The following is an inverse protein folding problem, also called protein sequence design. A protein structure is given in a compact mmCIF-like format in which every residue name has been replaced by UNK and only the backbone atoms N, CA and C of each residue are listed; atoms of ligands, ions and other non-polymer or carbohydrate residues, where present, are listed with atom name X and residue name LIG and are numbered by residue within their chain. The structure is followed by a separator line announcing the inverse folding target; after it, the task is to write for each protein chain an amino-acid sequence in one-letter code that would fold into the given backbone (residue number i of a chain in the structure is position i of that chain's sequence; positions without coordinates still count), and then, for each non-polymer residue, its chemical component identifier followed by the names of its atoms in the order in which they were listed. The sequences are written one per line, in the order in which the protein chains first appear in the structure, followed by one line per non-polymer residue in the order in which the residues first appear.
data_IF_972397228440
#
_entry.id   IF_972397228440
#
_cell.length_a   1.000
_cell.length_b   1.000
_cell.length_c   1.000
_cell.angle_alpha   90.00
_cell.angle_beta   90.00
_cell.angle_gamma   90.00
#
_symmetry.space_group_name_H-M   'P 1'
#
loop_
_entity.id
_entity.type
_entity.pdbx_description
1 polymer ?
#
# COMPACT_ATOMS: atom_id res chain seq x y z
N UNK A 1 -10.42 3.03 26.67
CA UNK A 1 -10.46 1.97 25.83
C UNK A 1 -10.33 1.77 24.70
N UNK A 2 -8.87 1.49 24.61
CA UNK A 2 -8.15 1.18 23.15
C UNK A 2 -8.37 -0.47 22.70
N UNK A 3 -9.78 -1.20 21.92
CA UNK A 3 -9.77 -2.14 22.17
C UNK A 3 -9.24 -2.73 20.28
N UNK A 4 -8.92 -2.49 19.74
CA UNK A 4 -8.68 -2.87 18.37
C UNK A 4 -7.91 -4.83 18.51
N UNK A 5 -9.01 -5.06 17.82
CA UNK A 5 -8.20 -6.87 17.63
C UNK A 5 -9.15 -7.61 19.00
N UNK A 6 -9.84 -6.83 19.63
CA UNK A 6 -10.88 -7.03 20.67
C UNK A 6 -12.35 -7.43 20.73
N UNK A 7 -12.75 -7.15 19.64
CA UNK A 7 -13.93 -7.14 19.37
C UNK A 7 -14.31 -8.90 18.93
N UNK A 8 -15.59 -9.53 19.03
CA UNK A 8 -15.98 -10.42 18.69
C UNK A 8 -16.07 -10.86 17.12
N UNK A 9 -15.84 -12.19 17.08
CA UNK A 9 -15.94 -12.75 15.80
C UNK A 9 -17.12 -12.34 15.22
N UNK A 10 -16.72 -12.44 13.56
CA UNK A 10 -18.18 -11.73 12.73
C UNK A 10 -17.95 -10.52 12.64
N UNK A 11 -16.83 -9.79 13.75
CA UNK A 11 -16.68 -7.61 13.72
C UNK A 11 -15.84 -7.41 13.00
N UNK A 12 -15.82 -6.78 11.56
CA UNK A 12 -14.58 -5.94 11.00
C UNK A 12 -14.04 -4.84 11.69
N UNK A 13 -12.76 -4.36 12.15
CA UNK A 13 -12.39 -3.51 12.73
C UNK A 13 -11.70 -2.33 11.93
N UNK A 14 -11.81 -1.14 12.31
CA UNK A 14 -11.29 0.42 11.69
C UNK A 14 -9.33 -0.28 11.74
N UNK A 15 -8.78 -0.35 10.78
CA UNK A 15 -7.12 -0.94 11.96
C UNK A 15 -6.26 0.74 11.76
N UNK A 16 -6.31 1.80 12.51
CA UNK A 16 -5.61 2.58 13.35
C UNK A 16 -4.11 1.91 12.86
N UNK A 17 -3.71 1.06 13.56
CA UNK A 17 -2.60 0.71 13.41
C UNK A 17 -2.09 0.35 11.55
N UNK A 18 -2.43 -0.13 10.87
CA UNK A 18 -2.46 -0.30 9.63
C UNK A 18 -2.33 0.98 8.74
N UNK A 19 -3.22 2.23 9.66
CA UNK A 19 -3.03 3.42 8.79
C UNK A 19 -2.23 4.33 9.48
N UNK A 20 -1.47 4.16 10.64
CA UNK A 20 -0.42 4.34 11.28
C UNK A 20 1.29 4.16 10.71
N UNK A 21 1.35 3.18 10.62
CA UNK A 21 2.41 2.56 10.03
C UNK A 21 2.69 2.60 8.74
N UNK A 22 1.79 2.43 7.79
CA UNK A 22 1.81 3.10 6.37
C UNK A 22 2.27 4.20 6.32
N UNK A 23 1.41 5.53 7.12
CA UNK A 23 1.91 6.32 6.64
C UNK A 23 3.43 6.77 7.50
N UNK A 24 3.96 6.41 8.61
CA UNK A 24 4.88 6.50 8.64
C UNK A 24 6.20 5.91 7.99
N UNK A 25 5.45 4.91 7.36
CA UNK A 25 6.34 4.13 6.17
C UNK A 25 6.89 4.91 5.62
N UNK A 26 5.64 5.34 4.80
CA UNK A 26 6.07 6.20 3.34
C UNK A 26 6.45 7.69 3.31
N UNK A 27 6.40 8.35 4.67
CA UNK A 27 7.23 9.55 5.06
C UNK A 27 8.68 9.12 5.47
N UNK A 28 8.96 7.97 5.84
CA UNK A 28 10.65 7.40 6.43
C UNK A 28 10.92 7.86 7.70
N UNK A 29 9.80 7.54 8.15
CA UNK A 29 10.24 7.21 9.78
C UNK A 29 10.44 6.00 10.03
N UNK A 30 11.85 6.05 10.88
CA UNK A 30 12.23 4.71 11.29
C UNK A 30 10.85 4.08 11.62
N UNK A 31 10.68 2.85 10.62
CA UNK A 31 9.74 1.95 11.11
C UNK A 31 10.09 0.83 11.07
N UNK A 32 9.85 -0.20 11.88
CA UNK A 32 10.07 -1.27 12.22
C UNK A 32 9.52 -2.25 10.72
N UNK A 33 10.71 -2.46 9.80
CA UNK A 33 9.47 -3.61 8.65
C UNK A 33 9.24 -4.98 9.27
N UNK A 34 9.22 -5.05 10.26
CA UNK A 34 7.81 -5.79 10.50
C UNK A 34 7.06 -5.61 11.32
N UNK A 35 6.22 -4.41 11.24
CA UNK A 35 5.38 -3.95 11.78
C UNK A 35 4.41 -3.70 10.54
N UNK A 36 5.29 -3.34 10.01
CA UNK A 36 4.35 -2.95 7.93
C UNK A 36 4.08 -3.87 7.53
N UNK A 37 5.04 -5.39 7.70
CA UNK A 37 4.84 -6.55 7.29
C UNK A 37 3.57 -7.24 7.77
N UNK A 38 3.75 -7.26 8.90
CA UNK A 38 2.08 -7.27 9.57
C UNK A 38 0.67 -6.42 8.82
N UNK A 39 0.92 -5.40 8.73
CA UNK A 39 -0.15 -4.54 7.88
C UNK A 39 -0.22 -4.93 6.90
N UNK A 40 1.02 -5.16 5.85
CA UNK A 40 0.64 -5.14 4.47
C UNK A 40 -0.20 -6.80 4.51
N UNK A 41 0.33 -7.61 5.46
CA UNK A 41 -0.13 -9.16 5.10
C UNK A 41 -1.54 -8.97 6.34
N UNK A 42 -2.49 -8.36 6.87
CA UNK A 42 -3.80 -8.07 6.78
C UNK A 42 -3.41 -8.21 8.49
N UNK A 43 -2.68 -8.08 8.83
CA UNK A 43 -2.57 -7.95 10.79
C UNK A 43 -2.71 -9.07 11.66
N UNK A 44 -2.00 -10.04 11.13
CA UNK A 44 -2.61 -11.35 11.76
C UNK A 44 -2.22 -11.40 13.26
N UNK A 45 -0.98 -10.25 13.57
CA UNK A 45 -0.66 -10.50 15.22
C UNK A 45 -2.20 -9.56 15.76
N UNK A 46 -3.00 -9.24 15.65
CA UNK A 46 -4.02 -8.93 15.71
C UNK A 46 -5.74 -9.48 16.02
N UNK A 47 -5.46 -10.46 14.63
CA UNK A 47 -6.94 -10.97 14.53
C UNK A 47 -6.38 -12.60 14.42
N UNK A 48 -5.44 -12.77 14.18
CA UNK A 48 -5.32 -14.52 13.70
C UNK A 48 -5.45 -15.02 15.42
N UNK A 49 -5.26 -14.51 16.09
CA UNK A 49 -5.35 -15.47 17.38
C UNK A 49 -6.79 -15.34 18.15
N UNK A 50 -7.90 -14.58 17.65
CA UNK A 50 -8.78 -14.55 18.11
C UNK A 50 -9.84 -14.91 17.10
N UNK A 51 -9.70 -15.91 16.08
CA UNK A 51 -10.08 -17.01 15.24
C UNK A 51 -10.34 -15.82 13.63
N UNK A 52 -10.11 -15.07 13.64
CA UNK A 52 -10.69 -13.79 12.46
C UNK A 52 -9.40 -14.68 11.25
N UNK A 53 -10.01 -13.91 10.20
CA UNK A 53 -9.78 -14.03 8.87
C UNK A 53 -9.00 -12.48 8.78
N UNK A 54 -8.04 -12.04 7.29
CA UNK A 54 -7.44 -11.13 7.20
C UNK A 54 -8.50 -10.10 6.73
N UNK A 55 -10.03 -10.50 6.46
CA UNK A 55 -11.21 -9.41 6.30
C UNK A 55 -11.98 -8.67 7.33
N UNK A 56 -11.27 -9.19 8.77
CA UNK A 56 -11.50 -8.87 9.95
C UNK A 56 -11.01 -7.08 9.83
N UNK A 57 -9.38 -6.93 9.22
CA UNK A 57 -8.77 -5.78 9.37
C UNK A 57 -9.79 -5.06 7.49
N UNK A 58 -10.23 -3.86 8.35
CA UNK A 58 -10.96 -2.56 7.54
C UNK A 58 -8.87 -1.69 7.49
N UNK A 59 -8.95 -1.88 6.40
CA UNK A 59 -7.33 -1.03 6.11
C UNK A 59 -7.78 0.54 5.26
N UNK A 60 -7.03 1.13 5.93
CA UNK A 60 -7.54 2.69 5.38
C UNK A 60 -6.35 3.16 5.54
N UNK A 61 -5.76 4.32 4.60
CA UNK A 61 -4.96 5.64 4.87
C UNK A 61 -5.54 6.42 5.45
N UNK A 62 -6.75 6.70 5.03
CA UNK A 62 -7.54 8.45 5.33
C UNK A 62 -8.93 7.59 5.38
N UNK A 63 -9.66 8.83 6.53
CA UNK A 63 -10.73 8.62 7.05
C UNK A 63 -11.48 10.08 6.91
N UNK A 64 -12.49 10.61 7.43
CA UNK A 64 -12.97 11.70 7.81
C UNK A 64 -12.64 12.35 8.90
N UNK A 65 -12.12 11.52 9.87
CA UNK A 65 -11.34 11.54 10.98
C UNK A 65 -9.62 11.75 10.19
N UNK A 66 -9.25 13.35 10.74
CA UNK A 66 -7.69 14.08 10.05
C UNK A 66 -7.10 14.72 8.91
N UNK A 67 -6.68 14.55 7.79
CA UNK A 67 -6.15 15.07 6.73
C UNK A 67 -7.03 14.21 5.67
N UNK A 68 -7.30 14.28 4.03
CA UNK A 68 -7.14 13.86 3.12
C UNK A 68 -6.02 13.53 2.52
N UNK A 69 -5.99 12.81 1.58
CA UNK A 69 -5.07 11.96 1.00
C UNK A 69 -4.00 13.29 0.31
N UNK A 70 -4.85 14.55 -0.29
CA UNK A 70 -3.84 14.98 -1.00
C UNK A 70 -3.63 16.13 0.52
N UNK A 71 -4.26 16.46 1.32
CA UNK A 71 -3.75 16.95 2.74
C UNK A 71 -2.28 16.13 3.15
N UNK A 72 -2.49 14.97 3.42
CA UNK A 72 -1.35 13.86 4.14
C UNK A 72 0.18 14.53 3.44
N UNK A 73 -0.01 14.79 1.98
CA UNK A 73 1.06 14.87 1.38
C UNK A 73 1.44 16.34 1.21
N UNK A 74 0.77 17.29 1.51
CA UNK A 74 1.06 18.79 1.52
C UNK A 74 0.97 19.41 2.57
N UNK A 75 0.54 18.76 4.34
CA UNK A 75 0.48 19.81 5.26
C UNK A 75 1.14 18.86 6.42
N UNK A 76 2.64 19.49 7.33
CA UNK A 76 2.53 19.11 8.25
C UNK A 76 2.04 19.63 9.51
N UNK A 77 1.20 20.59 9.81
CA UNK A 77 0.70 21.24 10.88
C UNK A 77 -0.72 21.34 9.89
N UNK A 78 -2.10 21.08 10.87
CA UNK A 78 -3.18 21.25 11.00
C UNK A 78 -3.68 23.11 10.98
N UNK A 79 -4.08 22.76 9.41
CA UNK A 79 -4.95 24.70 9.17
C UNK A 79 -6.50 24.47 9.83
N UNK A 80 -7.10 24.75 11.25
CA UNK A 80 -8.61 24.46 11.63
C UNK A 80 -9.30 25.66 11.30
N UNK A 81 -8.23 27.31 11.07
CA UNK A 81 -8.65 27.90 11.45
C UNK A 81 -10.34 28.48 11.35
N UNK A 82 -10.90 28.02 10.07
CA UNK A 82 -12.19 28.18 9.82
C UNK A 82 -13.28 27.39 10.81
N UNK A 83 -12.67 26.74 11.48
CA UNK A 83 -13.70 26.26 12.87
C UNK A 83 -14.05 27.34 13.86
N UNK A 84 -13.10 27.96 13.91
CA UNK A 84 -13.49 29.10 14.49
C UNK A 84 -13.13 28.63 16.53
N UNK A 85 -12.32 27.68 16.55
CA UNK A 85 -11.66 27.32 17.88
C UNK A 85 -10.17 27.45 18.05
N UNK A 86 -9.48 28.23 17.20
CA UNK A 86 -8.50 28.68 17.27
C UNK A 86 -7.46 27.94 16.73
N UNK A 87 -7.55 27.05 16.16
CA UNK A 87 -6.78 25.37 15.80
C UNK A 87 -6.74 24.89 16.78
N UNK A 88 -7.28 24.70 17.67
CA UNK A 88 -7.27 23.77 18.83
C UNK A 88 -8.09 22.75 18.98
N UNK A 89 -8.94 22.37 17.82
CA UNK A 89 -9.83 20.85 17.61
C UNK A 89 -8.99 20.06 16.90
N UNK A 90 -9.02 18.81 16.19
CA UNK A 90 -8.65 18.11 15.59
C UNK A 90 -7.02 17.60 15.78
N UNK A 91 -6.52 16.28 15.07
CA UNK A 91 -5.73 15.57 15.81
C UNK A 91 -4.41 16.32 15.30
N UNK A 92 -3.67 16.56 16.75
CA UNK A 92 -2.16 16.86 16.53
C UNK A 92 -0.58 16.32 15.99
N UNK A 93 -1.26 15.02 15.61
CA UNK A 93 0.24 14.05 15.07
C UNK A 93 -0.94 13.11 14.27
N UNK A 94 -0.69 14.11 12.65
CA UNK A 94 -1.15 13.95 11.89
C UNK A 94 -0.56 12.69 11.11
N UNK A 95 0.76 12.18 11.43
CA UNK A 95 1.88 11.47 10.82
C UNK A 95 1.76 11.66 9.24
N UNK A 96 1.69 13.19 8.87
CA UNK A 96 1.71 13.73 7.77
C UNK A 96 2.95 14.15 7.08
N UNK A 97 3.42 14.38 5.50
CA UNK A 97 4.55 14.91 5.23
C UNK A 97 4.24 15.94 4.29
N UNK A 98 4.75 17.21 4.13
CA UNK A 98 4.49 18.26 3.29
C UNK A 98 5.01 18.48 2.31
N UNK A 99 5.86 17.46 1.38
CA UNK A 99 7.10 17.08 0.62
C UNK A 99 8.15 18.16 0.56
N UNK A 100 8.06 19.37 1.36
CA UNK A 100 8.92 20.17 1.43
C UNK A 100 8.01 21.50 0.94
N UNK A 101 7.03 21.79 0.81
CA UNK A 101 6.58 23.15 1.18
C UNK A 101 4.77 22.94 1.62
N UNK A 102 4.70 24.05 2.84
CA UNK A 102 3.44 23.64 3.20
C UNK A 102 1.91 24.28 2.73
N UNK A 103 1.33 23.43 1.98
CA UNK A 103 0.18 24.01 1.51
C UNK A 103 0.14 23.86 0.38
N UNK A 104 -0.37 24.65 -0.85
CA UNK A 104 -0.39 24.86 -2.05
C UNK A 104 1.50 25.43 -2.74
N UNK A 105 2.03 24.57 -4.00
CA UNK A 105 3.21 24.72 -4.33
C UNK A 105 2.79 24.86 -6.02
N UNK A 106 3.49 26.10 -6.75
CA UNK A 106 4.09 25.77 -7.85
C UNK A 106 5.59 24.86 -8.51
N UNK A 107 6.31 24.23 -7.08
CA UNK A 107 7.29 23.52 -7.71
C UNK A 107 7.52 22.53 -8.31
N UNK A 108 7.51 22.31 -9.65
CA UNK A 108 7.41 20.66 -9.97
C UNK A 108 8.32 19.53 -9.33
N UNK A 109 9.14 20.15 -8.67
CA UNK A 109 9.73 18.53 -8.09
C UNK A 109 8.90 17.98 -6.67
N UNK A 110 8.59 19.02 -6.36
CA UNK A 110 7.38 19.17 -4.81
C UNK A 110 6.01 18.07 -4.99
N UNK A 111 5.59 18.58 -6.82
CA UNK A 111 4.39 18.60 -7.35
C UNK A 111 4.17 16.93 -7.47
N UNK A 112 5.46 16.58 -8.04
CA UNK A 112 6.07 15.56 -8.87
C UNK A 112 6.27 14.07 -7.33
N UNK A 113 6.72 14.71 -6.13
CA UNK A 113 7.03 14.36 -5.61
C UNK A 113 5.70 13.59 -4.84
N UNK A 114 4.65 14.63 -4.80
CA UNK A 114 3.29 14.60 -3.36
C UNK A 114 2.07 13.66 -4.74
N UNK A 115 2.20 13.66 -6.08
CA UNK A 115 1.30 12.54 -6.93
C UNK A 115 1.94 11.13 -6.41
N UNK A 116 3.34 11.04 -6.77
CA UNK A 116 4.00 9.74 -6.52
C UNK A 116 3.65 9.21 -5.14
N UNK A 117 3.57 10.09 -3.73
CA UNK A 117 3.33 9.85 -2.18
C UNK A 117 1.54 9.29 -2.21
N UNK A 118 1.12 10.05 -3.32
CA UNK A 118 -0.52 9.95 -3.31
C UNK A 118 -0.50 8.54 -3.97
N UNK A 119 -0.08 8.13 -5.37
CA UNK A 119 0.13 6.32 -5.49
C UNK A 119 0.80 5.52 -4.69
N UNK A 120 1.92 5.67 -4.09
CA UNK A 120 2.08 4.89 -3.26
C UNK A 120 1.09 5.02 -1.58
N UNK A 121 0.78 5.32 -1.62
CA UNK A 121 -0.27 4.89 -0.65
C UNK A 121 -1.53 4.30 -0.96
N UNK A 122 -1.91 4.96 -2.23
CA UNK A 122 -3.12 4.07 -2.63
C UNK A 122 -2.75 2.66 -3.12
N UNK A 123 -1.43 2.36 -3.58
CA UNK A 123 -0.88 0.84 -3.99
C UNK A 123 -0.62 0.41 -3.07
N UNK A 124 0.05 0.86 -1.82
CA UNK A 124 -0.06 -0.11 -0.51
C UNK A 124 -1.10 -0.60 0.36
N UNK A 125 -2.31 0.45 0.22
CA UNK A 125 -3.96 0.22 0.61
C UNK A 125 -4.31 -1.53 -0.31
N UNK A 126 -4.26 -0.93 -1.79
CA UNK A 126 -4.74 -1.48 -2.92
C UNK A 126 -4.05 -3.09 -2.97
N UNK A 127 -3.02 -3.03 -2.40
CA UNK A 127 -1.90 -4.57 -2.56
C UNK A 127 -2.10 -5.40 -1.32
N UNK A 128 -2.55 -4.68 0.03
CA UNK A 128 -2.55 -5.25 0.96
C UNK A 128 -3.56 -5.90 1.36
N UNK A 129 -3.29 -7.18 1.63
CA UNK A 129 -4.09 -8.23 2.37
C UNK A 129 -5.40 -7.53 3.49
N UNK A 130 -6.56 -8.11 3.61
CA UNK A 130 -7.50 -7.21 4.24
C UNK A 130 -9.00 -6.37 2.92
N UNK A 131 -9.63 -5.49 3.80
CA UNK A 131 -10.52 -5.06 3.11
C UNK A 131 -9.80 -3.58 3.18
N UNK A 132 -9.42 -3.15 1.98
CA UNK A 132 -9.00 -1.60 1.69
C UNK A 132 -10.46 -1.01 2.03
N UNK A 133 -10.40 0.55 2.25
CA UNK A 133 -11.33 1.46 2.61
C UNK A 133 -10.65 2.67 1.47
N UNK A 134 -11.58 3.44 1.42
CA UNK A 134 -11.15 4.76 0.22
C UNK A 134 -12.06 5.88 0.64
N UNK A 135 -11.80 6.95 1.24
CA UNK A 135 -12.16 8.03 1.49
C UNK A 135 -12.78 8.49 -0.09
N UNK A 136 -13.26 8.63 0.34
CA UNK A 136 -14.29 9.39 -1.48
C UNK A 136 -13.38 10.45 -1.50
N UNK A 137 -13.37 10.91 -2.41
CA UNK A 137 -12.49 12.07 -3.44
C UNK A 137 -10.76 12.20 -3.42
N UNK A 138 -10.09 10.92 -2.54
CA UNK A 138 -9.14 10.89 -2.60
C UNK A 138 -8.31 10.43 -3.52
N UNK A 139 -9.30 9.59 -4.51
CA UNK A 139 -9.01 9.25 -6.23
C UNK A 139 -9.13 10.61 -7.16
N UNK A 140 -9.20 11.36 -6.67
CA UNK A 140 -9.44 12.65 -7.57
C UNK A 140 -8.58 13.61 -7.09
N UNK A 141 -8.08 13.73 -5.66
CA UNK A 141 -7.23 14.66 -5.01
C UNK A 141 -7.78 15.49 -4.28
N UNK A 142 -8.99 15.44 -3.52
CA UNK A 142 -9.92 16.05 -2.66
C UNK A 142 -8.69 16.30 -1.72
N UNK A 143 -9.21 17.91 -1.09
CA UNK A 143 -8.17 18.77 -0.80
C UNK A 143 -9.52 19.58 0.18
N UNK A 144 -8.80 19.82 1.58
CA UNK A 144 -9.39 20.38 2.91
C UNK A 144 -8.57 21.42 3.45
N UNK A 145 -8.01 21.95 2.30
CA UNK A 145 -6.75 22.46 2.36
C UNK A 145 -5.61 23.13 4.07
N UNK A 146 -5.57 21.95 4.59
CA UNK A 146 -5.06 21.78 5.51
C UNK A 146 -5.89 21.24 6.77
N UNK A 147 -7.14 21.49 6.62
CA UNK A 147 -8.20 21.29 7.53
C UNK A 147 -8.07 19.78 7.86
N UNK A 148 -7.92 19.23 9.06
CA UNK A 148 -7.89 17.99 9.32
C UNK A 148 -9.31 17.59 10.39
N UNK A 149 -10.41 18.58 10.48
CA UNK A 149 -11.15 18.29 11.40
C UNK A 149 -12.17 18.71 10.55
N UNK A 150 -12.39 18.99 9.66
CA UNK A 150 -13.73 19.96 8.70
C UNK A 150 -14.64 20.01 9.27
N UNK A 151 -15.48 19.09 10.65
CA UNK A 151 -16.60 18.61 11.11
C UNK A 151 -17.28 19.96 10.93
N UNK A 152 -17.58 20.97 10.93
CA UNK A 152 -18.09 22.31 11.06
C UNK A 152 -18.47 22.67 9.80
N UNK A 153 -17.80 22.42 8.73
CA UNK A 153 -17.69 23.38 7.60
C UNK A 153 -18.66 22.41 6.56
N UNK A 154 -19.84 23.30 6.16
CA UNK A 154 -20.98 23.01 5.25
C UNK A 154 -20.72 23.91 4.24
N UNK A 155 -19.55 23.78 3.60
CA UNK A 155 -19.27 24.73 2.54
C UNK A 155 -17.79 23.80 1.52
N UNK A 156 -17.62 24.57 0.29
CA UNK A 156 -16.70 24.31 -0.13
C UNK A 156 -15.34 23.44 0.38
N UNK A 157 -14.86 23.71 1.73
CA UNK A 157 -13.92 23.45 2.14
C UNK A 157 -14.30 21.45 2.39
N UNK A 158 -15.46 21.04 2.29
CA UNK A 158 -15.67 19.68 2.75
C UNK A 158 -16.91 19.32 1.69
N UNK A 159 -17.23 19.99 0.43
CA UNK A 159 -17.67 19.52 -0.47
C UNK A 159 -17.00 18.60 -1.34
N UNK A 160 -16.98 17.47 -2.07
CA UNK A 160 -16.72 17.14 -3.27
C UNK A 160 -16.99 17.66 -4.48
N UNK A 161 -15.35 18.13 -5.19
CA UNK A 161 -15.74 19.40 -6.17
C UNK A 161 -15.46 18.40 -7.36
N UNK A 162 -16.26 18.24 -7.92
CA UNK A 162 -16.56 16.72 -9.38
C UNK A 162 -16.21 17.87 -10.25
N UNK A 163 -15.38 19.05 -10.40
CA UNK A 163 -14.42 19.44 -11.73
C UNK A 163 -12.49 18.51 -11.57
N UNK A 164 -12.52 17.90 -10.26
CA UNK A 164 -11.70 17.30 -9.73
C UNK A 164 -11.17 15.76 -11.08
N UNK A 165 -12.17 14.92 -11.36
CA UNK A 165 -11.95 14.10 -12.44
C UNK A 165 -11.59 14.59 -13.71
N UNK A 166 -11.08 15.89 -14.33
CA UNK A 166 -10.76 16.23 -14.75
C UNK A 166 -9.37 16.87 -14.95
N UNK A 167 -9.18 17.82 -13.99
CA UNK A 167 -8.38 17.95 -13.42
C UNK A 167 -7.03 17.07 -12.87
N UNK A 168 -7.34 15.97 -12.15
CA UNK A 168 -6.72 14.88 -11.24
C UNK A 168 -6.59 13.47 -12.60
N UNK A 169 -7.48 13.47 -13.86
CA UNK A 169 -7.67 12.13 -14.04
C UNK A 169 -6.27 11.17 -14.09
N UNK A 170 -4.98 11.57 -14.06
CA UNK A 170 -4.51 10.41 -14.16
C UNK A 170 -4.31 10.12 -12.90
N UNK A 171 -4.81 10.14 -11.36
CA UNK A 171 -5.12 9.44 -10.33
C UNK A 171 -6.27 9.12 -10.46
N UNK A 172 -7.04 9.42 -10.77
CA UNK A 172 -8.28 8.75 -10.84
C UNK A 172 -8.42 7.87 -12.03
N UNK A 173 -7.66 7.62 -12.77
CA UNK A 173 -7.40 6.26 -13.92
C UNK A 173 -6.50 5.63 -13.12
N UNK A 174 -5.38 5.68 -12.61
CA UNK A 174 -4.71 5.23 -11.45
C UNK A 174 -5.15 4.12 -10.58
N UNK A 175 -6.17 4.82 -10.07
CA UNK A 175 -7.07 4.18 -9.09
C UNK A 175 -8.13 3.10 -9.30
N UNK A 176 -8.75 3.53 -10.77
CA UNK A 176 -9.14 2.45 -11.68
C UNK A 176 -8.90 1.56 -11.87
N UNK A 177 -7.69 1.46 -12.64
CA UNK A 177 -6.53 0.37 -12.50
C UNK A 177 -6.02 -0.32 -11.56
N UNK A 178 -6.13 0.58 -10.33
CA UNK A 178 -5.66 -0.45 -8.86
C UNK A 178 -6.53 -1.33 -8.43
N UNK A 179 -7.80 -0.57 -8.14
CA UNK A 179 -8.70 -1.43 -8.23
C UNK A 179 -9.64 -2.64 -8.65
N UNK A 180 -9.00 -2.65 -10.57
CA UNK A 180 -9.46 -3.30 -11.30
C UNK A 180 -8.01 -4.44 -11.10
N UNK A 181 -7.07 -4.37 -11.31
CA UNK A 181 -5.66 -5.51 -10.53
C UNK A 181 -6.02 -5.74 -9.28
N UNK A 182 -6.49 -5.26 -8.30
CA UNK A 182 -7.03 -6.10 -6.84
C UNK A 182 -8.15 -7.05 -7.40
N UNK A 183 -8.88 -6.64 -7.96
CA UNK A 183 -10.34 -7.55 -8.07
C UNK A 183 -9.75 -8.95 -8.93
N UNK A 184 -9.07 -8.58 -10.36
CA UNK A 184 -8.51 -9.81 -11.13
C UNK A 184 -7.77 -10.43 -10.34
N UNK A 185 -7.00 -10.14 -9.42
CA UNK A 185 -6.03 -11.24 -8.66
C UNK A 185 -6.24 -11.79 -7.65
N UNK A 186 -6.20 -12.68 -7.01
CA UNK A 186 -6.89 -13.56 -5.64
C UNK A 186 -6.06 -13.55 -5.13
N UNK A 187 -4.56 -13.67 -4.70
CA UNK A 187 -3.77 -13.33 -4.64
C UNK A 187 -3.44 -12.33 -3.81
N UNK A 188 -4.08 -10.94 -3.85
CA UNK A 188 -4.45 -9.79 -2.76
C UNK A 188 -5.45 -9.83 -2.11
N UNK A 189 -6.39 -10.87 -2.23
CA UNK A 189 -7.61 -10.69 -1.60
C UNK A 189 -7.64 -12.08 -0.73
N UNK A 190 -6.92 -12.77 -0.17
CA UNK A 190 -6.84 -13.98 0.59
C UNK A 190 -7.47 -14.33 1.18
N UNK A 191 -8.37 -15.45 1.35
CA UNK A 191 -9.80 -15.39 2.55
C UNK A 191 -8.53 -15.57 3.69
N UNK A 192 -7.06 -16.52 3.62
CA UNK A 192 -6.51 -17.22 5.23
C UNK A 192 -5.55 -16.51 4.68
N UNK A 193 -4.50 -16.60 6.15
CA UNK A 193 -3.05 -15.83 6.44
C UNK A 193 -2.10 -16.70 5.02
N UNK A 194 -0.91 -15.75 4.84
CA UNK A 194 -0.07 -16.64 4.46
C UNK A 194 0.86 -17.51 5.65
N UNK A 195 1.37 -18.41 5.26
CA UNK A 195 1.84 -19.49 6.18
C UNK A 195 3.37 -19.55 6.00
N UNK A 196 3.92 -19.01 4.88
CA UNK A 196 5.71 -19.10 5.05
C UNK A 196 6.26 -19.88 4.30
N UNK A 197 5.45 -20.75 3.79
CA UNK A 197 5.80 -22.41 3.72
C UNK A 197 5.11 -22.96 2.47
N UNK A 198 5.71 -23.95 1.29
CA UNK A 198 5.16 -24.75 0.65
C UNK A 198 3.71 -25.04 0.87
N UNK A 199 2.86 -25.05 -0.29
CA UNK A 199 1.52 -25.59 0.39
C UNK A 199 1.86 -27.08 -0.45
N UNK A 200 1.57 -26.90 -1.96
CA UNK A 200 1.40 -28.07 -2.56
C UNK A 200 2.74 -28.58 -3.33
N UNK A 201 3.84 -28.50 -2.48
CA UNK A 201 5.20 -29.03 -3.04
C UNK A 201 6.11 -28.68 -3.88
N UNK A 202 5.53 -27.71 -4.17
CA UNK A 202 6.37 -26.68 -5.22
C UNK A 202 7.82 -26.49 -5.37
N UNK A 203 8.01 -26.77 -3.81
CA UNK A 203 9.41 -25.97 -2.89
C UNK A 203 9.80 -24.48 -2.97
N UNK A 204 8.36 -23.58 -3.10
CA UNK A 204 8.48 -22.51 -3.47
C UNK A 204 7.56 -22.15 -2.35
N UNK A 205 8.02 -21.21 -0.86
CA UNK A 205 6.90 -20.38 -0.18
C UNK A 205 5.79 -19.46 -0.90
N UNK A 206 4.54 -19.80 -0.30
CA UNK A 206 3.49 -18.38 -0.59
C UNK A 206 3.64 -17.09 -0.66
N UNK A 207 4.81 -16.84 0.38
CA UNK A 207 5.59 -15.28 0.50
C UNK A 207 6.82 -15.42 0.62
N UNK A 208 7.56 -14.54 0.12
CA UNK A 208 8.93 -14.24 0.79
C UNK A 208 9.43 -12.68 0.88
N UNK A 209 10.38 -12.44 2.10
CA UNK A 209 10.46 -10.93 1.88
C UNK A 209 12.33 -11.42 2.12
N UNK A 210 12.27 -10.41 1.22
CA UNK A 210 13.74 -9.88 0.82
C UNK A 210 14.83 -8.60 1.17
N UNK A 211 15.66 -8.53 1.28
CA UNK A 211 16.41 -7.11 1.39
C UNK A 211 16.83 -6.78 -0.20
N UNK A 212 17.37 -5.56 -0.49
CA UNK A 212 17.52 -4.97 -1.67
C UNK A 212 18.54 -6.28 -2.66
N UNK A 213 19.85 -6.79 -1.74
CA UNK A 213 20.50 -7.32 -2.34
C UNK A 213 20.27 -8.78 -2.88
N UNK A 214 18.82 -9.25 -2.37
CA UNK A 214 17.93 -10.41 -3.18
C UNK A 214 18.13 -11.40 -1.73
N UNK A 215 18.89 -11.30 -0.72
CA UNK A 215 18.80 -12.11 0.45
C UNK A 215 17.83 -12.15 1.56
N UNK A 216 17.10 -13.43 1.15
CA UNK A 216 15.96 -13.49 2.50
C UNK A 216 16.01 -12.41 4.09
N UNK A 217 14.93 -11.97 4.20
CA UNK A 217 15.34 -11.18 5.09
C UNK A 217 15.28 -12.01 6.66
N UNK A 218 16.79 -11.45 6.99
CA UNK A 218 16.77 -12.11 8.96
C UNK A 218 16.29 -11.07 9.98
N UNK A 219 16.41 -12.04 10.82
CA UNK A 219 15.43 -11.59 12.00
C UNK A 219 16.04 -10.34 12.87
N UNK A 220 17.65 -9.97 12.21
CA UNK A 220 18.02 -8.83 12.61
C UNK A 220 17.85 -7.66 11.67
N UNK A 221 17.72 -7.93 10.30
CA UNK A 221 17.24 -7.25 9.84
C UNK A 221 15.58 -6.72 9.82
N UNK A 222 14.74 -7.57 10.30
CA UNK A 222 13.88 -7.07 10.49
C UNK A 222 13.26 -6.16 11.63
N UNK A 223 14.43 -5.92 12.57
CA UNK A 223 14.49 -4.54 13.45
C UNK A 223 15.23 -3.78 13.61
N UNK A 224 16.20 -3.87 12.54
CA UNK A 224 16.71 -2.61 11.92
C UNK A 224 15.86 -1.08 11.95
N UNK A 225 15.93 -0.35 12.62
CA UNK A 225 15.20 0.76 12.35
C UNK A 225 15.57 1.63 11.10
N UNK A 226 17.02 1.52 11.04
CA UNK A 226 17.60 1.99 9.29
C UNK A 226 16.78 1.68 7.76
N UNK A 227 16.55 0.48 7.48
CA UNK A 227 15.80 -0.22 6.49
C UNK A 227 14.62 0.45 6.17
N UNK A 228 14.62 1.34 5.14
CA UNK A 228 13.68 2.19 4.44
C UNK A 228 13.11 1.61 3.17
N UNK A 229 13.36 -0.27 2.90
CA UNK A 229 13.21 -1.07 1.44
C UNK A 229 13.15 -2.37 1.95
N UNK A 230 11.93 -3.04 0.98
CA UNK A 230 11.50 -4.15 1.41
C UNK A 230 11.18 -4.80 0.00
N UNK A 231 11.82 -6.36 -0.68
CA UNK A 231 11.04 -6.63 -1.32
C UNK A 231 10.33 -7.65 -1.08
N UNK A 232 8.99 -8.40 -1.45
CA UNK A 232 7.97 -8.90 -1.51
C UNK A 232 7.24 -10.08 -2.40
N UNK A 233 8.06 -10.80 -2.15
CA UNK A 233 7.09 -12.11 -3.44
C UNK A 233 5.57 -12.86 -3.29
N UNK A 234 4.62 -12.62 -3.59
CA UNK A 234 3.87 -12.93 -3.80
C UNK A 234 3.20 -14.22 -4.88
N UNK A 235 3.32 -15.54 -4.04
CA UNK A 235 3.20 -16.70 -4.96
C UNK A 235 1.48 -17.26 -5.71
N UNK A 236 1.31 -16.76 -6.54
CA UNK A 236 -0.10 -16.90 -7.08
C UNK A 236 -0.44 -18.32 -7.28
N UNK A 237 0.24 -19.40 -6.88
CA UNK A 237 0.23 -20.21 -7.51
C UNK A 237 0.17 -21.35 -6.71
N UNK A 238 0.73 -20.76 -4.91
CA UNK A 238 0.72 -21.46 -3.79
C UNK A 238 -0.84 -20.24 -2.81
N UNK A 239 -1.98 -20.60 -3.23
CA UNK A 239 -3.11 -20.34 -2.39
C UNK A 239 -3.68 -21.29 -2.08
N UNK A 240 -3.82 -21.35 -0.74
CA UNK A 240 -3.99 -22.36 0.28
C UNK A 240 -5.53 -22.97 0.40
N UNK A 241 -6.06 -21.60 0.23
CA UNK A 241 -7.64 -21.83 0.01
C UNK A 241 -8.63 -22.07 -0.69
N UNK A 242 -9.30 -23.22 -1.48
CA UNK A 242 -9.80 -23.20 -2.08
C UNK A 242 -11.31 -22.22 -2.39
N UNK A 243 -11.96 -21.97 -3.60
CA UNK A 243 -13.17 -20.88 -3.83
C UNK A 243 -14.10 -21.38 -3.27
N UNK A 244 -15.27 -21.03 -3.21
CA UNK A 244 -16.44 -21.35 -3.01
C UNK A 244 -16.91 -22.85 -3.24
N UNK A 245 -16.94 -23.30 -4.44
CA UNK A 245 -17.20 -24.80 -4.78
C UNK A 245 -15.89 -25.53 -4.59
N UNK A 246 -15.00 -25.27 -3.70
CA UNK A 246 -13.54 -26.12 -3.26
C UNK A 246 -12.56 -26.55 -4.56
N UNK A 247 -12.98 -25.74 -5.41
CA UNK A 247 -11.14 -26.11 -6.76
C UNK A 247 -10.37 -24.72 -6.35
N UNK A 248 -9.60 -25.49 -6.52
CA UNK A 248 -7.91 -24.52 -6.67
C UNK A 248 -8.13 -23.28 -7.13
N UNK A 249 -7.71 -22.34 -6.44
CA UNK A 249 -7.06 -20.82 -7.08
C UNK A 249 -5.66 -20.88 -7.40
N UNK A 250 -5.29 -20.66 -8.87
CA UNK A 250 -4.26 -20.54 -9.33
C UNK A 250 -4.50 -18.59 -9.95
N UNK A 251 -3.57 -18.18 -9.16
CA UNK A 251 -2.97 -17.02 -10.02
C UNK A 251 -1.73 -16.33 -10.18
N UNK A 252 -1.57 -15.50 -10.86
CA UNK A 252 -0.43 -14.82 -11.38
C UNK A 252 0.67 -14.48 -9.98
N UNK A 253 1.96 -14.47 -10.16
CA UNK A 253 2.95 -14.27 -8.88
C UNK A 253 3.35 -12.76 -9.51
N UNK A 254 3.69 -12.16 -8.23
CA UNK A 254 4.39 -10.83 -7.96
C UNK A 254 5.08 -10.53 -6.92
N UNK A 255 6.24 -9.94 -7.84
CA UNK A 255 7.03 -8.98 -7.00
C UNK A 255 6.99 -7.66 -6.29
N UNK A 256 7.23 -7.47 -5.30
CA UNK A 256 6.40 -5.89 -4.85
C UNK A 256 7.94 -5.42 -4.26
N UNK A 257 8.67 -4.27 -4.86
CA UNK A 257 9.94 -3.61 -4.48
C UNK A 257 9.44 -2.40 -3.95
N UNK A 258 9.61 -1.57 -2.33
CA UNK A 258 8.95 -0.61 -2.17
C UNK A 258 10.38 -0.22 -1.40
N UNK A 259 10.39 0.82 -1.89
CA UNK A 259 11.50 1.97 -1.82
C UNK A 259 10.96 3.28 -0.89
N UNK A 260 10.75 3.09 0.26
CA UNK A 260 10.53 4.55 1.28
C UNK A 260 12.44 5.18 1.68
N UNK A 261 13.27 4.87 1.16
CA UNK A 261 14.07 5.63 1.11
C UNK A 261 13.99 6.89 0.06
N UNK A 262 14.62 8.21 -0.08
CA UNK A 262 14.88 9.28 -0.52
C UNK A 262 15.39 9.22 -1.94
N UNK A 263 16.50 7.99 -1.63
CA UNK A 263 17.80 7.76 -2.84
C UNK A 263 17.16 6.69 -3.74
N UNK A 264 17.48 6.45 -4.83
CA UNK A 264 17.25 5.02 -5.68
C UNK A 264 17.49 3.71 -4.81
N UNK A 265 17.54 3.01 -5.28
CA UNK A 265 17.71 1.59 -4.93
C UNK A 265 17.95 0.77 -5.91
N UNK A 266 18.57 -0.16 -5.90
CA UNK A 266 18.72 -1.26 -6.71
C UNK A 266 18.36 -2.86 -6.44
N UNK A 267 17.35 -3.08 -6.52
CA UNK A 267 17.00 -4.37 -5.85
C UNK A 267 17.69 -5.79 -6.63
N UNK A 268 18.32 -6.50 -6.59
CA UNK A 268 18.14 -7.71 -6.77
C UNK A 268 17.59 -8.94 -6.68
N UNK A 269 16.72 -9.54 -7.60
CA UNK A 269 15.47 -10.42 -7.61
C UNK A 269 16.77 -11.71 -7.19
N UNK A 270 15.71 -12.55 -5.97
CA UNK A 270 16.71 -13.67 -5.56
C UNK A 270 16.52 -14.94 -6.47
N UNK A 271 17.55 -15.48 -6.39
CA UNK A 271 18.02 -16.43 -7.33
C UNK A 271 16.69 -17.64 -7.66
N UNK A 272 16.52 -18.20 -6.42
CA UNK A 272 14.98 -18.94 -6.55
C UNK A 272 13.87 -18.56 -7.24
N UNK A 273 13.56 -16.97 -7.32
CA UNK A 273 12.12 -16.20 -7.65
C UNK A 273 12.97 -15.71 -9.46
N UNK A 274 13.87 -15.48 -9.45
CA UNK A 274 13.91 -15.37 -10.79
C UNK A 274 14.08 -16.63 -12.17
N UNK A 275 13.45 -17.54 -11.76
CA UNK A 275 13.30 -18.18 -12.81
C UNK A 275 11.97 -18.23 -13.69
N UNK A 276 12.19 -17.48 -14.52
CA UNK A 276 10.94 -16.84 -15.57
C UNK A 276 11.37 -15.50 -16.12
N UNK A 277 10.52 -14.93 -16.69
CA UNK A 277 10.46 -13.83 -17.49
C UNK A 277 9.43 -12.78 -16.75
N UNK A 278 10.39 -11.79 -15.28
CA UNK A 278 9.06 -11.07 -14.52
C UNK A 278 9.08 -9.74 -15.80
N UNK A 279 8.04 -9.12 -15.71
CA UNK A 279 7.50 -7.79 -16.10
C UNK A 279 7.56 -6.55 -15.45
N UNK A 280 7.63 -5.22 -15.32
CA UNK A 280 6.88 -4.23 -14.68
C UNK A 280 5.42 -4.42 -15.21
N UNK A 281 4.98 -4.15 -14.25
CA UNK A 281 3.36 -4.10 -14.69
C UNK A 281 3.08 -2.34 -13.81
N UNK A 282 3.50 -2.54 -12.66
CA UNK A 282 3.28 -0.90 -12.25
C UNK A 282 4.26 -0.40 -11.73
N UNK A 283 4.58 1.35 -11.82
CA UNK A 283 5.48 1.75 -10.76
C UNK A 283 5.43 3.06 -10.44
N UNK A 284 5.07 3.78 -9.19
CA UNK A 284 4.43 4.95 -8.32
C UNK A 284 5.25 5.89 -9.01
N UNK A 285 6.67 5.83 -9.71
CA UNK A 285 6.80 7.06 -10.65
C UNK A 285 5.86 7.60 -11.60
N UNK A 286 5.30 6.77 -12.29
CA UNK A 286 4.78 6.87 -13.30
C UNK A 286 3.16 6.79 -13.08
N UNK A 287 2.25 8.12 -13.95
CA UNK A 287 0.72 8.07 -13.50
C UNK A 287 0.00 7.09 -13.56
N UNK A 288 0.38 5.75 -14.73
CA UNK A 288 -0.57 4.95 -15.08
C UNK A 288 0.29 3.10 -14.88
N UNK A 289 -0.60 2.59 -14.96
CA UNK A 289 -0.18 0.88 -15.12
C UNK A 289 0.59 1.03 -16.49
N UNK A 290 1.12 0.01 -16.49
CA UNK A 290 2.52 -0.38 -17.75
C UNK A 290 2.01 -1.29 -18.34
N UNK A 291 1.10 -1.08 -19.82
CA UNK A 291 0.93 -2.42 -20.72
C UNK A 291 2.40 -2.83 -21.26
N UNK A 292 3.14 -2.26 -20.96
CA UNK A 292 4.60 -2.74 -21.95
C UNK A 292 5.75 -2.46 -21.18
N UNK A 293 5.58 -2.91 -19.69
CA UNK A 293 6.79 -2.63 -18.59
C UNK A 293 8.15 -3.66 -19.30
N UNK A 294 9.28 -3.21 -18.87
CA UNK A 294 10.91 -3.41 -18.79
C UNK A 294 10.40 -5.22 -18.42
N UNK A 295 10.77 -6.08 -19.35
CA UNK A 295 11.29 -7.33 -19.03
C UNK A 295 12.15 -7.47 -17.93
N UNK A 296 12.81 -8.50 -16.96
CA UNK A 296 13.44 -9.57 -16.22
C UNK A 296 13.79 -10.58 -16.97
N UNK A 297 14.88 -10.98 -17.48
CA UNK A 297 15.08 -12.60 -17.60
C UNK A 297 15.92 -13.49 -16.66
N UNK A 298 15.85 -14.52 -16.81
CA UNK A 298 16.82 -15.56 -15.96
C UNK A 298 18.42 -14.91 -15.48
N UNK A 299 18.71 -14.62 -14.38
CA UNK A 299 20.29 -14.10 -14.15
C UNK A 299 20.28 -13.47 -12.61
N UNK A 300 19.32 -13.29 -11.71
CA UNK A 300 18.89 -12.43 -10.69
C UNK A 300 19.23 -11.31 -10.84
N UNK A 301 18.46 -10.40 -11.95
CA UNK A 301 18.60 -9.34 -12.61
C UNK A 301 18.65 -8.12 -11.65
N UNK A 302 18.65 -7.35 -11.66
CA UNK A 302 18.61 -5.94 -10.68
C UNK A 302 17.70 -5.00 -11.35
N UNK A 303 16.84 -4.01 -10.56
CA UNK A 303 15.70 -3.66 -10.71
C UNK A 303 15.51 -2.42 -9.89
N UNK A 304 15.71 -0.89 -10.85
CA UNK A 304 16.11 0.28 -10.38
C UNK A 304 14.52 0.89 -9.75
N UNK A 305 14.92 1.09 -8.27
CA UNK A 305 13.53 1.50 -8.23
C UNK A 305 14.00 3.15 -7.32
N UNK A 306 13.30 3.88 -7.81
CA UNK A 306 14.01 5.54 -7.29
C UNK A 306 13.12 5.69 -6.05
N UNK A 307 13.83 7.06 -5.34
CA UNK A 307 13.66 7.07 -3.87
C UNK A 307 12.08 7.90 -4.21
N UNK A 308 11.22 7.15 -3.18
CA UNK A 308 10.16 6.87 -2.66
C UNK A 308 8.87 6.41 -3.86
N UNK A 309 9.37 5.29 -3.89
CA UNK A 309 8.66 4.59 -5.21
C UNK A 309 8.42 3.08 -4.80
N UNK A 310 7.26 2.81 -5.09
CA UNK A 310 6.79 1.17 -5.17
C UNK A 310 6.87 0.87 -6.79
N UNK A 311 7.62 -0.40 -7.21
CA UNK A 311 7.47 -1.20 -8.21
C UNK A 311 7.07 -2.34 -8.17
N UNK A 312 6.15 -3.02 -8.85
CA UNK A 312 5.32 -4.31 -9.17
C UNK A 312 5.87 -5.37 -10.22
N UNK A 313 6.46 -6.14 -10.28
CA UNK A 313 6.25 -7.19 -11.27
C UNK A 313 5.47 -8.37 -11.25
N UNK A 314 5.36 -8.72 -12.24
CA UNK A 314 4.35 -10.03 -12.59
C UNK A 314 5.00 -10.72 -13.18
N UNK A 315 4.67 -12.18 -12.76
CA UNK A 315 5.18 -13.31 -13.80
C UNK A 315 3.70 -13.87 -13.91
N UNK A 316 3.37 -14.18 -15.28
CA UNK A 316 1.90 -14.69 -15.58
C UNK A 316 2.01 -16.62 -15.27
N UNK A 317 1.05 -16.79 -14.40
CA UNK A 317 1.15 -18.07 -13.96
C UNK A 317 1.25 -19.27 -15.83
N UNK A 318 1.84 -20.46 -15.03
CA UNK A 318 2.22 -21.63 -16.09
C UNK A 318 0.85 -22.15 -15.98
N UNK A 319 -0.24 -21.91 -15.49
CA UNK A 319 -1.42 -22.57 -16.14
C UNK A 319 -2.51 -21.75 -16.97
N UNK A 320 -2.63 -22.01 -18.02
CA UNK A 320 -4.03 -21.80 -18.38
C UNK A 320 -5.19 -21.92 -17.54
N UNK A 321 -5.89 -20.51 -16.91
CA UNK A 321 -7.20 -20.56 -16.26
C UNK A 321 -8.14 -21.26 -17.28
N UNK A 322 -8.56 -22.51 -16.81
CA UNK A 322 -9.64 -23.23 -16.95
C UNK A 322 -11.12 -22.79 -17.13
N UNK A 323 -11.39 -21.93 -18.26
CA UNK A 323 -12.41 -20.40 -18.43
C UNK A 323 -13.67 -21.69 -17.87
#
# INVERSE_FOLDING_TARGET
GYHVGGFPLLWSEWNGRYRDTVRDFWRGEPSRLAEFAFRFTGSSDLYQSNGRNPSASINFIIAHDGFTLHDLVSYNGKHNEANNEGSRDGESHNRSWNCGAEGETDDPAILNLRQRQQRNFLATLFLSQGVPMLLAGDEMGRTQHGNNNAYCQDNELSWVNWDLPEENAELLEFVRELMAFRYDHPVLRRRKWFQGRSIHGSGVHDIVWFNPDGGEMTEEQWHDGLTMAIGIFLNGEEIATPDRRGERIIDDSFILLFNAHHEPIEFTLPENLAPGEWRTVMDTALPRFLQRGRSYGAGAPTVPVVGRALVVLQRPSGVTASA
#
